data_IF_072212452631
#
_entry.id   IF_072212452631
#
_cell.length_a   1.000
_cell.length_b   1.000
_cell.length_c   1.000
_cell.angle_alpha   90.00
_cell.angle_beta   90.00
_cell.angle_gamma   90.00
#
_symmetry.space_group_name_H-M   'P 1'
#
loop_
_entity.id
_entity.type
_entity.pdbx_description
1 polymer ?
#
# COMPACT_ATOMS: atom_id res chain seq x y z
N UNK A 1 7.21 -4.39 -18.18
CA UNK A 1 6.47 -3.24 -17.47
C UNK A 1 6.89 -3.27 -15.73
N UNK A 2 7.82 -3.98 -15.56
CA UNK A 2 8.92 -4.17 -14.26
C UNK A 2 10.35 -4.38 -14.82
N UNK A 3 10.97 -3.71 -14.02
CA UNK A 3 12.17 -3.85 -13.88
C UNK A 3 12.90 -3.68 -12.30
N UNK A 4 14.19 -4.04 -12.81
CA UNK A 4 14.62 -4.77 -10.74
C UNK A 4 16.43 -4.63 -11.09
N UNK A 5 17.07 -3.89 -9.95
CA UNK A 5 18.15 -4.12 -9.67
C UNK A 5 18.31 -4.35 -8.43
N UNK A 6 19.51 -4.79 -8.02
CA UNK A 6 19.90 -4.73 -6.92
C UNK A 6 20.51 -3.55 -6.42
N UNK A 7 20.36 -2.68 -5.35
CA UNK A 7 21.51 -1.63 -4.78
C UNK A 7 21.93 -1.78 -3.51
N UNK A 8 23.22 -2.76 -3.33
CA UNK A 8 23.89 -2.43 -1.92
C UNK A 8 23.06 -3.69 -1.12
N UNK A 9 22.64 -4.72 -1.44
CA UNK A 9 21.39 -5.46 -0.58
C UNK A 9 19.73 -4.98 -0.46
N UNK A 10 19.87 -4.10 -0.98
CA UNK A 10 18.57 -3.21 -0.74
C UNK A 10 18.06 -3.73 -2.26
N UNK A 11 17.32 -4.24 -2.95
CA UNK A 11 16.45 -4.60 -4.26
C UNK A 11 15.02 -2.94 -4.60
N UNK A 12 15.81 -3.11 -5.87
CA UNK A 12 14.83 -2.12 -6.29
C UNK A 12 13.82 -2.53 -7.14
N UNK A 13 12.37 -2.47 -7.29
CA UNK A 13 11.54 -2.76 -8.59
C UNK A 13 10.77 -1.75 -8.64
N UNK A 14 11.35 -1.21 -9.89
CA UNK A 14 9.96 -0.41 -10.65
C UNK A 14 8.85 -0.93 -11.00
N UNK A 15 7.68 -0.38 -10.99
CA UNK A 15 6.30 -0.87 -11.64
C UNK A 15 5.91 0.30 -12.89
N UNK A 16 6.53 0.61 -14.05
CA UNK A 16 6.00 1.50 -15.01
C UNK A 16 4.34 1.75 -15.34
N UNK A 17 3.47 0.34 -15.63
CA UNK A 17 2.04 0.23 -15.17
C UNK A 17 2.04 -0.89 -15.48
N UNK A 18 0.44 -1.16 -14.90
CA UNK A 18 -0.34 -2.41 -14.30
C UNK A 18 -0.84 -2.90 -15.57
N UNK A 19 -0.43 -4.11 -16.23
CA UNK A 19 -1.07 -4.52 -17.09
C UNK A 19 -1.00 -6.38 -17.10
N UNK A 20 -1.42 -7.08 -18.03
CA UNK A 20 -1.95 -8.54 -17.66
C UNK A 20 -0.42 -9.56 -17.73
N UNK A 21 0.88 -9.00 -17.89
CA UNK A 21 1.75 -9.40 -17.39
C UNK A 21 3.00 -9.16 -16.50
N UNK A 22 1.76 -8.12 -15.54
CA UNK A 22 3.03 -7.32 -14.41
C UNK A 22 3.59 -8.01 -13.63
N UNK A 23 2.12 -9.17 -12.92
CA UNK A 23 1.81 -10.19 -11.94
C UNK A 23 3.36 -11.12 -12.13
N UNK A 24 3.35 -11.17 -13.55
CA UNK A 24 4.67 -12.85 -13.61
C UNK A 24 5.55 -12.10 -13.43
N UNK A 25 6.01 -10.64 -14.27
CA UNK A 25 7.14 -10.00 -14.45
C UNK A 25 7.52 -9.95 -12.82
N UNK A 26 6.91 -9.26 -11.97
CA UNK A 26 7.08 -8.90 -10.48
C UNK A 26 7.33 -9.79 -9.62
N UNK A 27 6.45 -10.98 -9.84
CA UNK A 27 6.77 -11.95 -8.81
C UNK A 27 8.33 -12.83 -9.04
N UNK A 28 8.92 -12.66 -10.78
CA UNK A 28 10.43 -13.05 -11.03
C UNK A 28 11.25 -11.90 -10.41
N UNK A 29 10.77 -10.54 -10.91
CA UNK A 29 11.69 -9.79 -10.26
C UNK A 29 11.85 -9.98 -8.49
N UNK A 30 10.83 -9.74 -7.99
CA UNK A 30 10.67 -10.29 -6.39
C UNK A 30 11.89 -11.34 -6.17
N UNK A 31 11.28 -12.65 -6.98
CA UNK A 31 12.21 -13.70 -6.27
C UNK A 31 13.47 -13.99 -6.74
N UNK A 32 13.99 -13.11 -7.97
CA UNK A 32 15.39 -12.92 -8.22
C UNK A 32 16.39 -12.46 -6.95
N UNK A 33 15.53 -10.95 -6.91
CA UNK A 33 16.52 -9.97 -5.97
C UNK A 33 16.36 -10.87 -4.22
N UNK A 34 15.37 -11.27 -3.82
CA UNK A 34 15.43 -12.65 -2.55
C UNK A 34 16.58 -13.16 -2.61
N UNK A 35 16.49 -13.69 -4.00
CA UNK A 35 17.86 -15.17 -3.83
C UNK A 35 19.03 -13.99 -4.34
N UNK A 36 19.02 -12.75 -4.68
CA UNK A 36 20.58 -12.14 -4.35
C UNK A 36 20.96 -11.83 -3.04
N UNK A 37 19.93 -11.94 -2.15
CA UNK A 37 20.34 -11.74 -0.93
C UNK A 37 19.84 -10.31 -0.53
N UNK A 38 18.61 -9.67 -1.16
CA UNK A 38 18.10 -8.30 -0.94
C UNK A 38 17.06 -8.41 0.52
N UNK A 39 17.71 -7.76 1.59
CA UNK A 39 16.89 -7.99 2.87
C UNK A 39 15.79 -6.32 3.42
N UNK A 40 15.53 -5.86 2.12
CA UNK A 40 14.60 -4.71 1.77
C UNK A 40 14.56 -4.18 0.88
N UNK A 41 13.46 -3.59 0.37
CA UNK A 41 12.89 -3.17 -0.60
C UNK A 41 12.51 -1.42 -1.10
N UNK A 42 12.21 -1.40 -2.14
CA UNK A 42 12.30 -0.04 -2.76
C UNK A 42 11.31 -0.71 -3.80
N UNK A 43 9.98 -0.49 -3.91
CA UNK A 43 8.70 -0.33 -4.79
C UNK A 43 9.07 1.49 -5.75
N UNK A 44 9.21 1.93 -6.96
CA UNK A 44 9.09 2.56 -7.48
C UNK A 44 7.63 2.83 -8.13
N UNK A 45 6.91 3.12 -8.14
CA UNK A 45 5.57 3.52 -8.91
C UNK A 45 5.40 5.07 -9.22
N UNK A 46 6.63 6.21 -9.20
CA UNK A 46 6.54 7.33 -10.10
C UNK A 46 6.29 7.52 -11.72
N UNK A 47 5.58 8.13 -11.72
CA UNK A 47 5.11 8.05 -13.07
C UNK A 47 3.79 7.15 -13.60
N UNK A 48 3.69 6.23 -12.91
CA UNK A 48 2.56 4.92 -13.06
C UNK A 48 1.67 5.49 -12.92
N UNK A 49 0.93 5.16 -14.17
CA UNK A 49 -0.63 5.92 -14.28
C UNK A 49 -1.44 5.31 -14.15
N UNK A 50 -1.49 3.86 -13.65
CA UNK A 50 -2.27 2.80 -13.07
C UNK A 50 -2.33 2.00 -14.44
N UNK A 51 -3.65 1.07 -14.51
CA UNK A 51 -3.67 0.14 -15.52
C UNK A 51 -5.03 -0.85 -15.39
N UNK A 52 -4.18 -2.21 -15.12
CA UNK A 52 -5.65 -2.88 -15.10
C UNK A 52 -5.94 -3.02 -13.43
N UNK A 53 -6.51 -3.38 -13.17
CA UNK A 53 -7.05 -3.83 -11.70
C UNK A 53 -6.57 -5.22 -10.81
N UNK A 54 -7.02 -5.90 -11.86
CA UNK A 54 -6.55 -7.07 -11.63
C UNK A 54 -5.15 -7.54 -11.43
N UNK A 55 -4.12 -6.43 -12.03
CA UNK A 55 -2.58 -7.43 -11.88
C UNK A 55 -2.62 -6.64 -11.01
N UNK A 56 -2.70 -5.09 -10.47
CA UNK A 56 -2.52 -4.71 -8.82
C UNK A 56 -3.06 -5.92 -7.80
N UNK A 57 -4.12 -6.16 -8.05
CA UNK A 57 -4.54 -7.45 -7.21
C UNK A 57 -4.09 -8.59 -6.70
N UNK A 58 -3.61 -9.00 -7.88
CA UNK A 58 -2.87 -9.92 -8.19
C UNK A 58 -1.65 -10.04 -6.94
N UNK A 59 -0.90 -8.92 -7.50
CA UNK A 59 1.07 -8.38 -6.81
C UNK A 59 0.09 -7.99 -5.04
N UNK A 60 -0.90 -7.77 -4.74
CA UNK A 60 -1.36 -7.42 -3.83
C UNK A 60 -1.45 -8.69 -3.09
N UNK A 61 -2.49 -9.34 -3.50
CA UNK A 61 -2.84 -10.93 -3.36
C UNK A 61 -1.63 -11.52 -2.60
N UNK A 62 -0.32 -11.40 -3.46
CA UNK A 62 0.77 -12.36 -3.16
C UNK A 62 1.80 -11.55 -2.17
N UNK A 63 1.78 -9.72 -1.88
CA UNK A 63 2.58 -9.54 -0.83
C UNK A 63 1.88 -9.08 0.26
N UNK A 64 0.40 -9.45 0.46
CA UNK A 64 -0.75 -9.17 1.89
C UNK A 64 -0.58 -10.37 2.56
N UNK A 65 -0.73 -10.50 3.84
CA UNK A 65 -1.43 -11.57 4.67
C UNK A 65 -2.34 -11.67 4.11
N UNK A 66 -3.17 -13.29 4.36
CA UNK A 66 -4.14 -13.47 4.29
C UNK A 66 -5.15 -13.26 5.03
N UNK A 67 -6.28 -12.30 4.33
CA UNK A 67 -7.41 -11.63 4.89
C UNK A 67 -7.77 -10.35 4.16
N UNK A 68 -8.61 -9.86 4.09
CA UNK A 68 -9.14 -8.57 3.60
C UNK A 68 -8.39 -7.38 3.52
N UNK A 69 -8.16 -7.08 2.53
CA UNK A 69 -7.07 -5.22 2.16
C UNK A 69 -7.40 -4.31 2.12
N UNK A 70 -8.75 -4.35 1.11
CA UNK A 70 -9.40 -3.20 0.80
C UNK A 70 -11.26 -3.73 0.08
N UNK A 71 -11.81 -2.26 -0.25
CA UNK A 71 -13.08 -2.72 -1.07
C UNK A 71 -12.78 -2.00 -2.13
N UNK A 72 -14.03 -2.54 -3.29
CA UNK A 72 -14.71 -1.54 -4.01
C UNK A 72 -16.03 -1.80 -4.17
N UNK A 73 -16.35 -0.20 -4.39
CA UNK A 73 -17.69 0.19 -4.17
C UNK A 73 -18.09 0.37 -5.79
N UNK A 74 -18.96 -0.62 -5.73
CA UNK A 74 -19.65 -0.26 -7.49
C UNK A 74 -21.21 0.51 -7.00
N UNK A 75 -20.66 1.56 -8.39
CA UNK A 75 -21.43 2.65 -8.38
C UNK A 75 -22.79 2.46 -8.79
N UNK A 76 -23.31 1.12 -9.68
CA UNK A 76 -24.25 1.35 -10.03
C UNK A 76 -25.45 0.89 -8.70
N UNK A 77 -25.14 -0.40 -8.18
CA UNK A 77 -25.47 -1.14 -6.85
C UNK A 77 -25.51 -0.36 -6.07
N UNK A 78 -24.29 0.55 -5.52
CA UNK A 78 -23.65 0.60 -4.29
C UNK A 78 -23.23 -0.91 -3.15
N UNK A 79 -23.13 -1.35 -4.22
CA UNK A 79 -22.79 -2.90 -3.31
C UNK A 79 -21.30 -3.08 -3.03
N UNK A 80 -20.53 -3.33 -1.88
CA UNK A 80 -19.42 -3.55 -1.48
C UNK A 80 -18.77 -4.49 -1.75
N UNK A 81 -17.93 -4.78 -2.60
CA UNK A 81 -16.71 -6.31 -2.92
C UNK A 81 -15.70 -6.25 -1.92
N UNK A 82 -15.38 -6.89 -1.40
CA UNK A 82 -14.25 -7.15 -0.35
C UNK A 82 -13.21 -7.81 -1.56
N UNK A 83 -12.13 -7.11 -1.22
CA UNK A 83 -10.69 -7.19 -1.41
C UNK A 83 -9.84 -7.86 -0.76
N UNK A 84 -9.79 -9.35 -1.39
CA UNK A 84 -8.87 -10.59 -0.31
C UNK A 84 -7.65 -10.98 -0.76
N UNK A 85 -6.93 -11.28 0.22
CA UNK A 85 -5.49 -12.09 -0.64
C UNK A 85 -6.08 -13.50 -0.12
N UNK A 86 -5.44 -14.65 -0.17
CA UNK A 86 -6.18 -15.97 0.11
C UNK A 86 -4.89 -16.72 0.57
N UNK A 87 -3.99 -16.22 -0.33
CA UNK A 87 -2.41 -16.92 -0.14
C UNK A 87 -1.77 -16.56 1.27
N UNK A 88 -0.88 -17.75 1.68
CA UNK A 88 0.00 -17.84 2.83
C UNK A 88 0.94 -17.41 2.61
N UNK A 89 1.70 -16.49 1.29
CA UNK A 89 2.88 -15.89 1.38
C UNK A 89 2.40 -14.06 1.94
N UNK A 90 3.52 -13.54 2.68
CA UNK A 90 3.72 -12.66 2.87
C UNK A 90 4.62 -11.85 2.60
N UNK A 91 4.94 -10.60 2.78
CA UNK A 91 6.46 -9.87 2.29
C UNK A 91 6.23 -9.76 3.40
N UNK A 92 7.40 -9.97 4.47
CA UNK A 92 8.37 -9.43 5.80
C UNK A 92 9.36 -9.48 5.89
N UNK A 93 9.69 -8.42 4.68
CA UNK A 93 10.87 -7.39 4.89
C UNK A 93 10.83 -6.35 4.50
N UNK A 94 11.52 -5.07 5.12
CA UNK A 94 11.30 -3.65 5.49
C UNK A 94 10.99 -3.20 3.68
N UNK A 95 10.11 -2.29 3.67
CA UNK A 95 9.92 -1.53 1.97
C UNK A 95 9.80 -0.22 2.08
N UNK A 96 10.33 0.45 1.28
CA UNK A 96 9.47 2.00 1.01
C UNK A 96 9.35 2.15 -0.14
N UNK A 97 8.08 2.45 -0.93
CA UNK A 97 7.28 2.85 -1.99
C UNK A 97 7.51 4.13 -2.36
N UNK A 98 8.39 4.22 -3.82
CA UNK A 98 8.42 6.16 -4.10
C UNK A 98 7.04 6.03 -4.88
N UNK A 99 6.52 7.63 -4.88
CA UNK A 99 5.18 7.70 -5.51
C UNK A 99 5.50 9.60 -5.62
N UNK A 100 4.78 9.76 -6.99
CA UNK A 100 4.76 11.66 -7.20
C UNK A 100 3.34 11.58 -7.74
N UNK A 101 3.31 12.69 -8.06
CA UNK A 101 2.28 13.81 -8.49
C UNK A 101 1.50 13.15 -9.59
N UNK A 102 2.28 11.99 -10.23
CA UNK A 102 1.31 11.17 -11.19
C UNK A 102 1.36 9.77 -11.40
N UNK A 103 1.82 9.62 -9.90
CA UNK A 103 1.47 8.26 -9.62
C UNK A 103 -0.29 8.06 -9.38
N UNK A 104 -1.44 7.55 -10.07
CA UNK A 104 -2.16 6.79 -10.18
C UNK A 104 -3.16 6.24 -10.11
N UNK A 105 -4.36 5.73 -9.75
CA UNK A 105 -5.21 4.52 -9.90
C UNK A 105 -4.57 3.73 -9.24
N UNK A 106 -4.62 2.03 -9.73
CA UNK A 106 -3.80 1.06 -9.50
C UNK A 106 -2.79 1.21 -8.66
N UNK A 107 -1.85 2.32 -9.08
CA UNK A 107 -0.62 2.10 -8.45
C UNK A 107 -0.85 3.45 -7.10
N UNK A 108 -1.87 3.77 -6.92
CA UNK A 108 -2.22 3.94 -5.72
C UNK A 108 -3.17 3.07 -4.79
N UNK A 109 -3.97 2.14 -5.81
CA UNK A 109 -4.21 1.22 -5.10
C UNK A 109 -3.33 0.22 -4.07
N UNK A 110 -2.25 -0.17 -4.47
CA UNK A 110 -0.74 -0.55 -4.27
C UNK A 110 0.12 0.38 -3.06
N UNK A 111 0.01 1.21 -3.46
CA UNK A 111 0.90 2.31 -2.59
C UNK A 111 -0.27 2.21 -0.71
N UNK A 112 -1.30 2.86 -1.21
CA UNK A 112 -1.88 2.91 -0.14
C UNK A 112 -2.31 1.63 0.71
N UNK A 113 -2.48 0.75 0.37
CA UNK A 113 -3.19 -0.78 0.94
C UNK A 113 -1.60 -1.39 1.56
N UNK A 114 -0.06 -1.03 0.77
CA UNK A 114 0.76 -1.67 1.93
C UNK A 114 1.33 -0.35 2.96
N UNK A 115 0.77 1.04 2.90
CA UNK A 115 0.96 1.83 3.90
C UNK A 115 0.29 2.01 4.77
N UNK A 116 -1.48 1.47 4.60
CA UNK A 116 -2.50 1.12 5.90
C UNK A 116 -1.60 -0.40 7.01
N UNK A 117 -0.90 -1.32 5.82
CA UNK A 117 -1.00 -1.83 6.59
C UNK A 117 0.42 -2.62 7.14
N UNK A 118 1.34 -0.80 7.44
CA UNK A 118 2.46 -0.59 7.63
C UNK A 118 3.83 -1.47 6.87
N UNK A 119 3.55 -1.94 5.98
CA UNK A 119 4.49 -2.70 5.09
C UNK A 119 5.33 -1.82 4.49
N UNK A 120 5.41 -0.79 3.96
CA UNK A 120 5.69 0.50 3.96
C UNK A 120 5.65 1.85 4.27
N UNK A 121 6.77 2.59 3.52
CA UNK A 121 6.69 4.15 4.06
C UNK A 121 6.96 4.83 2.72
N UNK A 122 5.71 5.68 2.24
CA UNK A 122 5.86 6.79 1.08
C UNK A 122 6.90 7.52 1.20
N UNK A 123 7.66 7.38 0.04
CA UNK A 123 8.41 8.55 0.24
C UNK A 123 8.38 9.50 -1.30
N UNK A 124 8.53 11.02 -1.30
CA UNK A 124 8.34 11.48 -2.69
C UNK A 124 7.05 12.62 -2.79
N UNK A 125 6.31 12.88 -3.74
CA UNK A 125 5.27 13.72 -3.32
C UNK A 125 4.05 13.19 -3.60
N UNK A 126 2.72 13.98 -3.01
CA UNK A 126 1.56 13.83 -3.30
C UNK A 126 1.28 13.08 -4.51
N UNK A 127 0.70 11.85 -4.45
CA UNK A 127 -0.26 11.19 -5.50
C UNK A 127 -1.46 12.14 -6.38
N UNK A 128 -2.07 11.56 -7.73
CA UNK A 128 -2.86 12.10 -8.31
C UNK A 128 -4.33 12.14 -7.67
N UNK A 129 -4.34 11.42 -7.05
CA UNK A 129 -5.66 11.43 -5.90
C UNK A 129 -6.94 10.70 -7.36
N UNK A 130 -6.74 9.21 -7.82
CA UNK A 130 -7.86 8.90 -8.23
C UNK A 130 -8.22 7.68 -8.02
N UNK A 131 -8.97 7.33 -7.08
CA UNK A 131 -9.40 6.22 -6.56
C UNK A 131 -10.76 5.50 -7.89
N UNK A 132 -11.15 6.22 -8.95
CA UNK A 132 -12.30 5.63 -9.56
C UNK A 132 -11.64 4.63 -10.56
N UNK A 133 -12.34 3.13 -10.57
CA UNK A 133 -11.57 2.32 -11.77
C UNK A 133 -13.32 2.44 -12.92
N UNK A 134 -12.49 2.60 -14.01
CA UNK A 134 -13.17 2.93 -15.34
C UNK A 134 -13.29 1.33 -16.53
N UNK A 135 -14.45 1.28 -16.79
CA UNK A 135 -14.88 0.31 -17.71
C UNK A 135 -15.06 0.87 -19.06
N UNK A 136 -14.65 -0.01 -19.84
CA UNK A 136 -14.93 -0.03 -21.61
C UNK A 136 -16.15 -0.30 -22.18
N UNK A 137 -17.26 -0.16 -22.24
CA UNK A 137 -18.56 -0.49 -23.07
C UNK A 137 -18.16 -0.58 -24.88
N UNK A 138 -17.93 -1.49 -25.24
CA UNK A 138 -18.01 -1.10 -26.81
C UNK A 138 -19.35 -0.76 -27.51
N UNK A 139 -19.50 0.08 -28.27
CA UNK A 139 -20.83 0.23 -28.91
C UNK A 139 -20.86 -0.81 -30.15
N UNK A 140 -21.87 -1.60 -30.81
CA UNK A 140 -21.88 -2.73 -31.69
C UNK A 140 -21.97 -1.84 -33.02
N UNK A 141 -22.02 0.17 -33.72
CA UNK A 141 -22.07 0.02 -34.46
C UNK A 141 -20.63 -0.04 -35.51
N UNK A 142 -19.69 0.52 -34.94
CA UNK A 142 -18.83 1.83 -35.52
C UNK A 142 -17.18 1.28 -34.77
N UNK A 143 -16.95 0.52 -33.82
CA UNK A 143 -15.80 0.51 -33.05
C UNK A 143 -15.20 1.57 -32.41
N UNK A 144 -16.53 2.04 -31.65
CA UNK A 144 -16.15 2.98 -30.73
C UNK A 144 -16.83 2.10 -29.35
N UNK A 145 -16.13 3.17 -28.17
CA UNK A 145 -16.53 2.14 -26.84
C UNK A 145 -16.95 3.75 -25.77
N UNK A 146 -17.67 2.99 -25.44
CA UNK A 146 -17.86 4.49 -23.96
C UNK A 146 -17.00 4.09 -22.83
N UNK A 147 -16.35 4.59 -22.23
CA UNK A 147 -15.72 4.60 -20.95
C UNK A 147 -16.09 5.47 -19.85
N UNK A 148 -16.45 4.12 -18.85
CA UNK A 148 -17.44 4.97 -17.61
C UNK A 148 -17.11 4.60 -16.43
N UNK A 149 -17.15 5.61 -15.37
CA UNK A 149 -16.88 4.89 -13.94
C UNK A 149 -17.90 3.90 -13.43
N UNK A 150 -17.11 3.10 -13.37
CA UNK A 150 -18.29 1.57 -12.69
C UNK A 150 -18.33 1.61 -11.39
N UNK A 151 -17.11 1.65 -10.62
CA UNK A 151 -16.77 1.55 -9.05
C UNK A 151 -15.92 2.57 -8.34
N UNK A 152 -15.48 2.35 -7.48
CA UNK A 152 -14.01 3.20 -6.76
C UNK A 152 -14.03 2.18 -5.64
N UNK A 153 -12.11 2.68 -5.49
CA UNK A 153 -11.45 1.99 -4.30
C UNK A 153 -11.54 2.82 -2.89
N UNK A 154 -11.59 1.79 -2.17
CA UNK A 154 -11.74 2.39 -0.52
C UNK A 154 -10.87 1.50 0.33
N UNK A 155 -10.33 1.58 1.24
CA UNK A 155 -9.60 1.84 1.62
C UNK A 155 -10.35 0.68 3.53
N UNK A 156 -10.22 0.17 4.17
CA UNK A 156 -10.68 -1.19 4.61
C UNK A 156 -11.47 0.06 6.22
N UNK A 157 -10.54 1.06 6.41
CA UNK A 157 -10.72 2.09 7.68
C UNK A 157 -11.75 2.91 7.03
N UNK A 158 -12.21 2.97 5.57
CA UNK A 158 -12.94 3.65 5.23
C UNK A 158 -12.67 5.23 4.58
N UNK A 159 -13.12 5.48 3.66
CA UNK A 159 -12.18 6.93 2.56
C UNK A 159 -12.08 6.37 1.41
N UNK A 160 -11.69 7.42 0.70
CA UNK A 160 -11.13 7.26 -0.67
C UNK A 160 -9.94 8.34 -0.70
N UNK A 161 -9.00 7.86 -1.27
CA UNK A 161 -8.12 8.80 -1.96
C UNK A 161 -8.46 9.91 -2.93
N UNK A 162 -10.01 9.66 -3.43
CA UNK A 162 -10.03 10.38 -4.37
C UNK A 162 -10.27 12.14 -4.36
N UNK A 163 -9.08 12.19 -5.13
CA UNK A 163 -9.38 14.38 -5.59
C UNK A 163 -8.13 14.75 -4.70
N UNK A 164 -7.76 14.33 -3.82
CA UNK A 164 -6.67 14.38 -2.65
C UNK A 164 -5.30 13.67 -2.51
N UNK A 165 -5.23 12.48 -3.45
CA UNK A 165 -4.39 11.93 -3.40
C UNK A 165 -3.63 11.11 -1.92
N UNK A 166 -2.61 10.68 -1.94
CA UNK A 166 -1.97 9.69 -1.27
C UNK A 166 -0.40 10.88 -0.51
N UNK A 167 -1.08 11.18 0.65
CA UNK A 167 -0.04 12.11 1.41
C UNK A 167 1.36 11.16 1.85
N UNK A 168 2.35 11.17 1.31
CA UNK A 168 3.65 10.33 1.68
C UNK A 168 4.09 10.76 3.01
N UNK A 169 4.62 9.96 3.82
CA UNK A 169 5.36 9.70 5.25
C UNK A 169 6.47 10.51 5.20
N UNK A 170 7.49 11.10 3.43
CA UNK A 170 8.33 11.85 3.65
C UNK A 170 8.33 12.39 2.72
N UNK A 171 7.79 13.88 2.57
CA UNK A 171 7.63 14.92 1.39
C UNK A 171 9.51 15.16 1.06
N UNK A 172 9.42 14.41 -0.31
CA UNK A 172 11.00 14.98 -1.32
C UNK A 172 10.39 15.26 -2.45
N UNK A 173 10.54 16.42 -2.51
CA UNK A 173 10.52 16.92 -3.92
C UNK A 173 12.02 16.81 -5.08
N UNK A 174 11.57 16.68 -6.10
CA UNK A 174 13.12 16.47 -7.20
C UNK A 174 13.39 17.95 -7.39
N UNK A 175 14.76 18.45 -7.47
CA UNK A 175 15.05 19.52 -7.73
C UNK A 175 15.81 20.19 -9.12
N UNK A 176 15.75 20.95 -10.10
CA UNK A 176 16.52 21.13 -11.22
C UNK A 176 15.54 20.96 -11.88
N UNK A 177 15.99 21.30 -13.23
CA UNK A 177 15.71 21.19 -14.75
C UNK A 177 15.41 20.08 -15.08
N UNK A 178 16.15 19.16 -14.94
CA UNK A 178 15.72 17.30 -15.39
C UNK A 178 14.78 16.70 -14.08
N UNK A 179 13.99 16.64 -14.11
CA UNK A 179 12.75 15.86 -13.66
C UNK A 179 12.76 14.37 -14.06
N UNK A 180 13.05 14.61 -15.41
CA UNK A 180 12.95 13.02 -16.06
C UNK A 180 13.86 11.67 -15.18
N UNK A 181 12.71 11.11 -14.59
CA UNK A 181 13.55 9.81 -14.08
C UNK A 181 14.08 9.03 -14.76
N UNK A 182 14.20 8.60 -15.84
CA UNK A 182 14.89 8.24 -16.64
C UNK A 182 16.17 8.50 -17.11
N UNK A 183 16.33 9.82 -16.77
CA UNK A 183 17.71 10.31 -16.91
C UNK A 183 18.65 10.77 -15.86
N UNK A 184 17.87 10.30 -14.64
CA UNK A 184 18.49 10.62 -13.58
C UNK A 184 19.44 9.59 -13.00
N UNK A 185 20.75 9.62 -12.87
CA UNK A 185 21.49 8.81 -11.98
C UNK A 185 21.30 8.59 -10.78
N UNK A 186 21.47 7.31 -10.16
CA UNK A 186 21.03 7.02 -8.88
C UNK A 186 21.38 8.09 -7.92
N UNK A 187 22.63 8.77 -7.71
CA UNK A 187 23.26 9.68 -6.83
C UNK A 187 22.14 11.32 -6.65
N UNK A 188 22.01 11.23 -7.91
CA UNK A 188 20.84 12.47 -8.62
C UNK A 188 19.52 12.60 -8.04
N UNK A 189 18.97 11.27 -7.69
CA UNK A 189 17.79 10.99 -7.27
C UNK A 189 17.62 11.06 -5.97
N UNK A 190 17.25 12.73 -5.86
CA UNK A 190 17.33 12.49 -3.90
C UNK A 190 15.96 11.65 -3.62
N UNK A 191 14.98 11.41 -4.32
CA UNK A 191 13.57 10.23 -3.59
C UNK A 191 14.64 9.22 -3.36
N UNK A 192 14.93 8.27 -4.17
CA UNK A 192 15.56 7.26 -3.94
C UNK A 192 17.00 7.44 -3.17
N UNK A 193 17.56 8.31 -3.29
CA UNK A 193 18.46 8.33 -1.88
C UNK A 193 18.08 8.28 -0.87
N UNK A 194 16.73 9.05 -0.47
CA UNK A 194 15.81 9.45 0.70
C UNK A 194 15.57 7.68 1.12
N UNK A 195 15.31 7.08 0.22
CA UNK A 195 14.31 5.57 0.53
C UNK A 195 15.63 4.59 0.54
N UNK A 196 16.65 4.85 0.04
CA UNK A 196 17.96 3.80 0.85
C UNK A 196 18.34 4.22 1.66
N UNK A 197 18.38 5.52 2.24
CA UNK A 197 18.88 5.71 3.66
C UNK A 197 18.22 5.43 4.32
N UNK A 198 16.44 5.40 4.33
CA UNK A 198 15.68 5.24 5.38
C UNK A 198 16.11 3.66 5.76
N UNK A 199 16.19 2.93 4.43
CA UNK A 199 16.11 1.77 4.67
C UNK A 199 17.60 0.93 5.37
N UNK A 200 18.67 1.81 5.31
CA UNK A 200 19.92 1.60 5.35
C UNK A 200 19.72 1.99 7.39
N UNK A 201 18.91 2.72 7.74
CA UNK A 201 18.16 2.94 9.06
C UNK A 201 18.79 4.28 9.33
N UNK A 202 19.36 5.06 8.50
CA UNK A 202 20.02 6.31 8.95
C UNK A 202 19.22 7.40 8.72
N UNK A 203 18.33 7.03 8.66
CA UNK A 203 16.63 8.32 8.51
C UNK A 203 15.59 7.54 8.77
N UNK A 204 14.89 8.09 10.10
CA UNK A 204 14.05 8.14 10.98
C UNK A 204 12.46 8.60 10.27
N UNK A 205 11.69 7.78 9.09
CA UNK A 205 10.14 8.29 8.81
C UNK A 205 9.28 7.88 9.82
N UNK A 206 8.34 8.60 9.80
CA UNK A 206 7.38 8.56 10.72
C UNK A 206 6.73 7.43 10.71
N UNK A 207 6.25 6.44 11.35
CA UNK A 207 5.03 5.29 10.64
C UNK A 207 3.63 6.32 11.60
N UNK A 208 2.39 6.22 10.88
CA UNK A 208 1.21 6.64 11.53
C UNK A 208 1.07 5.08 12.21
N UNK A 209 0.31 5.73 13.62
CA UNK A 209 0.30 4.60 14.28
C UNK A 209 -1.33 3.49 14.89
N UNK A 210 -0.93 2.50 13.96
CA UNK A 210 -1.76 0.99 13.60
C UNK A 210 -3.27 1.84 14.76
N UNK A 211 -4.29 2.55 13.93
CA UNK A 211 -5.23 2.41 14.41
C UNK A 211 -6.25 1.28 15.02
N UNK A 212 -5.69 0.18 14.64
CA UNK A 212 -6.32 -1.41 14.84
C UNK A 212 -5.64 -1.44 16.28
N UNK A 213 -4.88 -1.29 16.67
CA UNK A 213 -4.68 -1.83 18.48
C UNK A 213 -5.16 -0.74 19.65
N UNK A 214 -6.44 -1.47 19.29
CA UNK A 214 -7.60 -1.24 21.16
C UNK A 214 -6.36 -2.43 21.55
N UNK A 215 -6.14 -2.13 22.32
CA UNK A 215 -5.44 -2.50 23.82
C UNK A 215 -6.73 -2.98 24.49
N UNK A 216 -7.09 -4.31 24.51
CA UNK A 216 -8.31 -4.87 24.98
C UNK A 216 -8.32 -3.98 26.59
N UNK A 217 -9.59 -3.71 26.64
CA UNK A 217 -9.65 -3.34 28.50
C UNK A 217 -9.25 -3.83 29.47
N UNK A 218 -8.23 -3.33 30.04
CA UNK A 218 -7.81 -3.70 31.40
C UNK A 218 -8.94 -3.64 32.11
N UNK A 219 -9.48 -4.39 32.55
CA UNK A 219 -10.15 -5.53 33.99
C UNK A 219 -9.42 -5.03 34.79
N UNK A 220 -9.55 -3.82 35.34
CA UNK A 220 -9.71 -3.53 36.80
C UNK A 220 -10.35 -4.08 37.74
N UNK A 221 -9.74 -5.49 38.11
CA UNK A 221 -10.25 -6.06 39.02
C UNK A 221 -9.76 -5.34 40.36
N UNK A 222 -11.53 -4.64 40.16
CA UNK A 222 -11.54 -4.05 42.02
C UNK A 222 -11.80 -4.72 42.48
N UNK A 223 -10.72 -5.74 43.57
CA UNK A 223 -10.85 -6.19 45.08
C UNK A 223 -11.86 -5.69 45.83
N UNK A 224 -12.46 -6.06 46.26
CA UNK A 224 -13.74 -6.37 47.01
C UNK A 224 -13.21 -6.15 48.89
N UNK A 225 -13.53 -5.65 49.68
CA UNK A 225 -13.30 -6.04 50.96
C UNK A 225 -13.72 -6.95 51.82
N UNK A 226 -12.92 -8.41 52.00
CA UNK A 226 -13.73 -9.24 52.37
C UNK A 226 -14.63 -8.51 53.88
N UNK A 227 -15.92 -8.69 54.15
CA UNK A 227 -16.76 -8.61 55.37
C UNK A 227 -16.66 -9.68 56.54
N UNK A 228 -16.00 -9.21 57.45
CA UNK A 228 -16.05 -10.52 58.55
C UNK A 228 -17.52 -10.68 59.24
N UNK A 229 -18.00 -11.21 58.95
CA UNK A 229 -19.15 -11.67 60.09
C UNK A 229 -18.82 -12.74 61.08
N UNK A 230 -18.61 -11.83 62.22
CA UNK A 230 -19.22 -11.91 63.61
C UNK A 230 -20.54 -12.44 64.07
N UNK A 231 -20.19 -14.13 64.50
CA UNK A 231 -21.34 -14.88 64.67
C UNK A 231 -21.40 -14.47 66.27
N UNK A 232 -22.91 -13.58 66.45
CA UNK A 232 -23.29 -13.65 68.19
C UNK A 232 -24.31 -14.88 68.13
N UNK A 233 -24.01 -15.74 68.80
CA UNK A 233 -24.80 -16.36 69.84
C UNK A 233 -25.97 -15.55 70.53
N UNK A 234 -27.50 -16.06 70.80
CA UNK A 234 -28.33 -15.95 72.03
C UNK A 234 -29.33 -15.88 71.98
N UNK A 235 -30.08 -17.26 72.16
CA UNK A 235 -30.72 -17.68 73.68
C UNK A 235 -32.06 -17.13 73.35
N UNK A 236 -33.01 -18.23 73.32
CA UNK A 236 -34.68 -18.60 73.91
C UNK A 236 -35.15 -19.10 72.79
#
# INVERSE_FOLDING_TARGET
SVEEQLLDGIGYIRIRRFSDNTFEQFKSAYSALISEGATSLVFDLRDNTGGTVESAKEILSYLMPRGLYAHELVEKTSERLDLTAENTFQMDIPSVTLVNGRTAGEAELFACVLQEFQRTKLIGDTTAGRSRIQSYFPISSDNAAVCLTTSTLQLIKGGSWEGKGLTPNKLVMLEGENTNLDLLTQEQDAQLQMALATLRGNISVPVEPDPGTTEPPTTDTTTAPSETTESTTAGE
#
